data_IF_305320545150
#
_entry.id   IF_305320545150
#
_cell.length_a   1.000
_cell.length_b   1.000
_cell.length_c   1.000
_cell.angle_alpha   90.00
_cell.angle_beta   90.00
_cell.angle_gamma   90.00
#
_symmetry.space_group_name_H-M   'P 1'
#
loop_
_entity.id
_entity.type
_entity.pdbx_description
1 polymer ?
#
# COMPACT_ATOMS: atom_id res chain seq x y z
N UNK A 1 -3.54 20.76 10.16
CA UNK A 1 -2.80 20.65 11.65
C UNK A 1 -2.44 22.00 12.55
N UNK A 2 -3.02 21.87 13.78
CA UNK A 2 -2.35 22.87 14.47
C UNK A 2 -1.36 22.41 15.42
N UNK A 3 -0.37 23.66 15.85
CA UNK A 3 0.72 23.65 16.51
C UNK A 3 1.57 22.54 16.77
N UNK A 4 1.85 21.70 15.57
CA UNK A 4 2.97 20.91 15.24
C UNK A 4 2.18 19.49 16.03
N UNK A 5 0.73 19.25 16.16
CA UNK A 5 0.21 18.09 16.74
C UNK A 5 -0.34 17.20 15.12
N UNK A 6 -0.23 16.38 14.66
CA UNK A 6 -0.68 15.32 13.58
C UNK A 6 -0.91 14.33 14.34
N UNK A 7 -2.41 13.89 14.14
CA UNK A 7 -3.17 12.77 14.06
C UNK A 7 -2.69 10.98 13.38
N UNK A 8 -2.55 10.41 14.08
CA UNK A 8 -1.40 9.44 13.03
C UNK A 8 -2.31 7.97 13.86
N UNK A 9 -2.87 7.50 12.74
CA UNK A 9 -3.31 6.05 12.99
C UNK A 9 -2.68 5.05 12.31
N UNK A 10 -2.58 3.73 12.93
CA UNK A 10 -1.96 2.64 12.62
C UNK A 10 -3.28 1.64 12.29
N UNK A 11 -3.28 1.11 11.16
CA UNK A 11 -4.36 0.27 10.52
C UNK A 11 -4.13 -0.92 10.21
N UNK A 12 -4.57 -2.27 11.23
CA UNK A 12 -4.62 -3.39 10.16
C UNK A 12 -5.58 -4.27 9.46
N UNK A 13 -5.92 -4.19 8.25
CA UNK A 13 -6.84 -4.66 7.26
C UNK A 13 -7.01 -5.80 7.57
N UNK A 14 -8.13 -6.33 6.93
CA UNK A 14 -8.46 -7.91 6.86
C UNK A 14 -7.63 -7.93 5.30
N UNK A 15 -6.58 -9.10 5.44
CA UNK A 15 -5.83 -9.17 4.29
C UNK A 15 -6.27 -10.70 3.78
N UNK A 16 -6.31 -10.99 2.58
CA UNK A 16 -6.09 -11.95 1.32
C UNK A 16 -5.25 -12.54 0.57
N UNK A 17 -4.77 -13.65 0.97
CA UNK A 17 -3.01 -13.80 0.44
C UNK A 17 -3.55 -13.53 -1.13
N UNK A 18 -2.87 -12.60 -2.01
CA UNK A 18 -3.19 -12.72 -3.50
C UNK A 18 -4.23 -12.23 -4.01
N UNK A 19 -4.74 -11.53 -3.08
CA UNK A 19 -6.27 -11.02 -3.58
C UNK A 19 -6.24 -9.31 -3.41
N UNK A 20 -5.51 -9.05 -4.37
CA UNK A 20 -5.54 -7.40 -4.34
C UNK A 20 -6.72 -6.32 -4.43
N UNK A 21 -7.45 -6.67 -5.18
CA UNK A 21 -8.69 -5.98 -4.99
C UNK A 21 -9.62 -6.52 -3.73
N UNK A 22 -9.64 -7.54 -3.12
CA UNK A 22 -10.59 -7.77 -1.70
C UNK A 22 -9.43 -6.42 -0.56
N UNK A 23 -7.79 -6.74 -0.73
CA UNK A 23 -7.33 -5.55 0.16
C UNK A 23 -6.95 -4.91 0.01
N UNK A 24 -7.56 -4.25 -1.15
CA UNK A 24 -7.70 -2.72 -1.51
C UNK A 24 -8.86 -2.12 -1.10
N UNK A 25 -10.04 -3.04 -1.32
CA UNK A 25 -11.19 -2.55 -0.65
C UNK A 25 -11.46 -2.46 1.02
N UNK A 26 -10.42 -3.34 1.64
CA UNK A 26 -10.14 -2.97 2.40
C UNK A 26 -9.20 -1.84 3.51
N UNK A 27 -8.33 -1.78 2.49
CA UNK A 27 -7.73 -0.31 2.63
C UNK A 27 -8.73 0.52 2.38
N UNK A 28 -9.40 1.24 1.53
CA UNK A 28 -10.44 1.65 1.17
C UNK A 28 -11.14 2.29 2.23
N UNK A 29 -12.04 1.07 2.78
CA UNK A 29 -12.82 1.13 3.81
C UNK A 29 -11.96 1.93 5.41
N UNK A 30 -10.62 1.43 5.39
CA UNK A 30 -10.27 2.20 6.63
C UNK A 30 -9.82 3.33 6.25
N UNK A 31 -9.43 3.99 5.13
CA UNK A 31 -9.08 5.39 5.13
C UNK A 31 -10.30 6.39 5.12
N UNK A 32 -11.10 5.50 4.64
CA UNK A 32 -12.74 6.49 4.60
C UNK A 32 -13.05 6.49 5.96
N UNK A 33 -12.88 5.56 6.91
CA UNK A 33 -13.06 6.10 8.89
C UNK A 33 -12.18 6.46 9.18
N UNK A 34 -11.14 6.43 8.69
CA UNK A 34 -9.53 7.28 9.34
C UNK A 34 -10.15 8.62 8.92
N UNK A 35 -10.64 9.14 7.89
CA UNK A 35 -10.20 10.62 7.55
C UNK A 35 -11.83 11.42 7.86
N UNK A 36 -12.89 10.11 8.39
CA UNK A 36 -13.87 10.57 9.25
C UNK A 36 -13.23 11.03 10.64
N UNK A 37 -12.55 10.59 11.10
CA UNK A 37 -12.15 10.62 12.30
C UNK A 37 -11.03 11.91 12.76
N UNK A 38 -10.89 12.42 12.04
CA UNK A 38 -9.61 13.26 12.00
C UNK A 38 -8.41 13.19 11.52
N UNK A 39 -8.25 11.82 11.32
CA UNK A 39 -6.77 11.14 11.06
C UNK A 39 -5.89 11.97 10.09
N UNK A 40 -4.84 12.56 10.50
CA UNK A 40 -4.10 13.42 8.84
C UNK A 40 -3.02 12.43 8.08
N UNK A 41 -2.48 10.91 9.17
CA UNK A 41 -1.73 10.27 8.72
C UNK A 41 -2.24 8.90 8.96
N UNK A 42 -2.14 7.65 7.91
CA UNK A 42 -2.72 6.38 8.50
C UNK A 42 -1.76 5.42 7.61
N UNK A 43 -1.36 4.86 8.03
CA UNK A 43 0.18 3.50 8.44
C UNK A 43 -0.69 2.10 8.12
N UNK A 44 -0.40 1.63 7.37
CA UNK A 44 -0.71 -0.22 7.15
C UNK A 44 0.60 -0.70 6.95
N UNK A 45 0.67 -2.21 7.30
CA UNK A 45 1.37 -2.55 7.54
C UNK A 45 2.01 -3.29 6.10
N UNK A 46 3.19 -3.65 5.93
CA UNK A 46 3.84 -4.34 5.04
C UNK A 46 2.88 -5.26 3.83
N UNK A 47 2.92 -4.95 2.63
CA UNK A 47 2.50 -5.85 1.81
C UNK A 47 1.38 -6.14 1.92
N UNK A 48 0.08 -5.06 2.82
CA UNK A 48 -0.88 -5.05 3.00
C UNK A 48 -2.27 -5.03 1.59
N UNK A 49 -1.37 -4.56 0.05
CA UNK A 49 -1.97 -4.51 -1.05
C UNK A 49 -2.28 -6.32 -1.27
N UNK A 50 -0.97 -7.01 -1.29
CA UNK A 50 -1.13 -8.05 -1.67
C UNK A 50 -1.56 -9.39 -0.50
N UNK A 51 -0.92 -9.37 0.77
CA UNK A 51 -1.34 -9.71 1.74
C UNK A 51 -0.26 -10.34 1.92
N UNK A 52 0.58 -10.45 1.32
CA UNK A 52 1.80 -11.72 1.38
C UNK A 52 3.15 -11.47 0.45
N UNK A 53 4.16 -11.86 0.58
CA UNK A 53 5.56 -11.39 -0.07
C UNK A 53 5.61 -12.43 -0.94
N UNK A 54 4.91 -13.51 -1.41
CA UNK A 54 4.28 -14.14 -2.34
C UNK A 54 5.92 -14.45 -3.47
N UNK A 55 6.68 -14.96 -2.39
CA UNK A 55 7.76 -15.59 -3.05
C UNK A 55 8.12 -16.41 -4.27
N UNK A 56 6.87 -16.92 -4.52
CA UNK A 56 6.18 -18.00 -5.78
C UNK A 56 6.89 -17.27 -6.66
N UNK A 57 7.31 -17.62 -8.18
CA UNK A 57 7.67 -16.92 -9.57
C UNK A 57 6.82 -16.65 -10.51
N UNK A 58 5.42 -18.26 -9.99
CA UNK A 58 4.69 -18.00 -10.73
C UNK A 58 3.91 -17.08 -10.75
N UNK A 59 3.15 -15.87 -11.57
CA UNK A 59 2.29 -14.89 -11.33
C UNK A 59 3.00 -13.64 -10.80
N UNK A 60 4.37 -13.51 -10.20
CA UNK A 60 4.94 -12.37 -9.85
C UNK A 60 4.51 -11.23 -10.36
N UNK A 61 4.81 -11.41 -12.16
CA UNK A 61 4.35 -10.53 -12.74
C UNK A 61 3.29 -9.84 -12.58
N UNK A 62 2.12 -11.10 -12.67
CA UNK A 62 0.64 -10.35 -12.38
C UNK A 62 0.39 -9.78 -11.07
N UNK A 63 0.92 -10.34 -10.36
CA UNK A 63 0.51 -9.92 -9.00
C UNK A 63 1.52 -8.73 -8.93
N UNK A 64 2.21 -8.16 -9.76
CA UNK A 64 2.96 -6.90 -9.43
C UNK A 64 1.38 -5.95 -10.31
N UNK A 65 0.93 -6.29 -11.50
CA UNK A 65 0.29 -5.44 -12.19
C UNK A 65 -0.80 -5.35 -10.96
N UNK A 66 -1.65 -6.59 -10.60
CA UNK A 66 -2.82 -6.42 -9.67
C UNK A 66 -2.48 -5.42 -8.48
N UNK A 67 -0.93 -5.98 -7.88
CA UNK A 67 -0.93 -4.66 -7.34
C UNK A 67 -0.98 -2.60 -7.15
N UNK A 68 -0.49 -2.19 -8.51
CA UNK A 68 -0.50 -1.75 -9.00
C UNK A 68 -1.72 -0.98 -9.73
N UNK A 69 -2.39 -1.74 -9.79
CA UNK A 69 -4.26 -1.44 -10.01
C UNK A 69 -4.84 -0.95 -9.16
N UNK A 70 -4.45 -2.05 -7.90
CA UNK A 70 -5.29 -1.90 -6.78
C UNK A 70 -4.64 -0.32 -6.12
N UNK A 71 -3.48 -0.48 -5.84
CA UNK A 71 -2.80 1.09 -6.07
C UNK A 71 -3.62 2.41 -6.37
N UNK A 72 -4.07 2.11 -7.83
CA UNK A 72 -4.28 3.09 -8.50
C UNK A 72 -6.01 3.34 -8.22
N UNK A 73 -6.36 2.30 -7.75
CA UNK A 73 -8.04 2.52 -7.50
C UNK A 73 -7.87 2.98 -5.93
N UNK A 74 -7.33 2.68 -4.80
CA UNK A 74 -6.74 3.06 -3.83
C UNK A 74 -7.16 4.67 -3.85
N UNK A 75 -5.52 5.32 -5.24
CA UNK A 75 -5.47 6.26 -5.12
C UNK A 75 -6.61 7.16 -5.63
N UNK A 76 -7.22 7.11 -6.67
CA UNK A 76 -8.90 7.44 -7.09
C UNK A 76 -9.48 7.64 -6.22
N UNK A 77 -9.86 6.59 -5.28
CA UNK A 77 -11.27 6.32 -4.08
C UNK A 77 -10.51 7.52 -3.20
N UNK A 78 -9.43 7.72 -2.84
CA UNK A 78 -9.46 8.87 -1.99
C UNK A 78 -8.74 10.34 -2.06
N UNK A 79 -9.03 10.55 -3.75
CA UNK A 79 -8.34 11.58 -4.43
C UNK A 79 -8.83 12.88 -3.91
N UNK A 80 -9.77 12.84 -3.29
CA UNK A 80 -10.38 14.17 -2.68
C UNK A 80 -10.03 14.13 -1.12
N UNK A 81 -9.80 13.09 -0.67
CA UNK A 81 -9.18 13.23 0.92
C UNK A 81 -7.77 14.21 1.15
N UNK A 82 -8.18 14.71 2.02
CA UNK A 82 -6.57 15.26 2.59
C UNK A 82 -5.57 14.15 3.32
N UNK A 83 -5.88 13.32 3.95
CA UNK A 83 -5.27 12.14 4.81
C UNK A 83 -4.37 11.60 3.60
N UNK A 84 -3.14 11.24 4.23
CA UNK A 84 -2.13 10.92 4.05
C UNK A 84 -2.05 9.20 4.11
N UNK A 85 -1.90 8.12 3.17
CA UNK A 85 -2.37 6.89 3.46
C UNK A 85 -0.55 6.52 2.83
N UNK A 86 -0.02 5.32 3.75
CA UNK A 86 0.92 4.86 3.52
C UNK A 86 0.82 3.25 3.23
N UNK A 87 1.17 2.73 2.46
CA UNK A 87 0.52 1.45 1.97
C UNK A 87 1.63 0.31 1.52
N UNK A 88 1.69 -0.44 1.83
CA UNK A 88 2.65 -1.60 1.82
C UNK A 88 2.26 -2.55 0.66
N UNK A 89 3.37 -2.28 -0.51
CA UNK A 89 2.89 -3.63 -1.40
C UNK A 89 4.14 -3.56 -2.03
N UNK A 90 4.62 -5.19 -3.19
CA UNK A 90 5.57 -4.83 -4.19
C UNK A 90 5.65 -4.31 -5.24
N UNK A 91 6.95 -3.81 -5.77
CA UNK A 91 6.77 -2.94 -6.40
C UNK A 91 7.95 -3.56 -7.00
N UNK A 92 8.62 -3.13 -8.65
CA UNK A 92 9.31 -3.37 -9.53
C UNK A 92 10.11 -2.01 -9.63
N UNK A 93 11.62 -2.40 -10.24
CA UNK A 93 12.23 -1.23 -10.33
C UNK A 93 13.80 -2.15 -11.28
N UNK A 94 13.82 -1.64 -12.41
CA UNK A 94 15.17 -2.46 -13.28
C UNK A 94 14.67 -3.39 -13.13
N UNK A 95 15.63 -4.50 -12.71
CA UNK A 95 15.96 -5.67 -12.15
C UNK A 95 15.31 -6.28 -10.98
N UNK A 96 14.87 -5.23 -10.14
CA UNK A 96 15.13 -5.79 -9.02
C UNK A 96 13.32 -5.86 -8.17
N UNK A 97 13.17 -6.39 -7.53
CA UNK A 97 11.59 -6.26 -6.77
C UNK A 97 11.81 -6.57 -5.46
N UNK A 98 11.19 -5.15 -4.79
CA UNK A 98 11.23 -5.32 -3.30
C UNK A 98 10.05 -4.65 -3.00
N UNK A 99 9.68 -4.71 -1.57
CA UNK A 99 8.40 -4.50 -0.78
C UNK A 99 8.79 -3.23 -0.55
N UNK A 100 8.07 -2.21 -0.68
CA UNK A 100 8.22 -0.89 -0.51
C UNK A 100 7.01 -0.41 0.10
N UNK A 101 6.80 0.77 0.82
CA UNK A 101 6.24 1.88 1.87
C UNK A 101 5.92 2.79 0.36
N UNK A 102 4.55 3.03 0.27
CA UNK A 102 3.88 3.99 -0.63
C UNK A 102 3.35 5.31 -0.02
N UNK A 103 3.76 6.00 0.05
CA UNK A 103 3.08 7.17 0.39
C UNK A 103 2.15 8.33 -0.38
N UNK A 104 0.97 8.05 -0.41
CA UNK A 104 -0.16 8.69 -1.26
C UNK A 104 -1.00 9.76 -0.61
N UNK A 105 -1.44 10.53 -1.25
CA UNK A 105 -2.45 11.89 -0.65
C UNK A 105 -3.12 12.06 -2.03
N UNK A 106 -4.49 12.60 -2.37
CA UNK A 106 -4.76 13.61 -3.42
C UNK A 106 -4.39 12.43 -4.29
N UNK A 107 -4.92 11.55 -5.11
CA UNK A 107 -4.10 11.16 -6.09
C UNK A 107 -2.85 10.76 -6.36
N UNK A 108 -2.02 11.27 -5.48
CA UNK A 108 -0.76 11.17 -6.38
C UNK A 108 0.11 10.51 -5.34
N UNK A 109 1.59 9.99 -6.04
CA UNK A 109 2.33 9.15 -4.91
C UNK A 109 3.15 10.32 -4.60
N UNK A 110 3.34 10.03 -3.32
CA UNK A 110 4.71 11.55 -3.10
C UNK A 110 5.91 11.00 -2.73
N UNK A 111 6.30 9.32 -2.43
CA UNK A 111 7.23 8.99 -2.63
C UNK A 111 7.25 7.20 -2.16
N UNK A 112 8.37 6.58 -2.98
CA UNK A 112 8.41 5.23 -2.44
C UNK A 112 9.43 5.01 -1.70
N UNK A 113 9.39 3.94 -0.58
CA UNK A 113 10.38 4.13 0.61
C UNK A 113 10.41 2.65 0.58
N UNK A 114 11.81 2.03 -0.38
CA UNK A 114 11.90 0.58 0.04
C UNK A 114 12.11 0.15 1.35
N UNK A 115 11.55 -1.20 1.80
CA UNK A 115 12.08 -1.63 3.15
C UNK A 115 12.76 -2.90 2.77
N UNK A 116 12.95 -3.87 1.73
CA UNK A 116 13.60 -5.25 1.39
C UNK A 116 13.44 -4.79 0.52
N UNK A 117 14.32 -5.95 -0.21
CA UNK A 117 14.05 -6.42 -2.13
C UNK A 117 13.77 -7.87 -1.33
N UNK A 118 12.67 -8.50 -2.23
CA UNK A 118 11.99 -9.49 -2.64
C UNK A 118 13.53 -10.44 -2.93
N UNK A 119 13.37 -11.83 -2.29
CA UNK A 119 14.28 -12.56 -2.28
C UNK A 119 14.02 -13.34 -4.05
N UNK A 120 15.50 -12.66 -4.63
CA UNK A 120 15.20 -13.84 -5.99
C UNK A 120 15.76 -14.82 -6.17
N UNK A 121 14.93 -16.41 -6.82
CA UNK A 121 15.30 -17.62 -6.34
C UNK A 121 16.72 -18.27 -6.94
N UNK A 122 16.93 -16.81 -7.52
CA UNK A 122 18.88 -17.41 -7.77
C UNK A 122 19.79 -17.57 -6.39
N UNK A 123 18.70 -16.22 -5.52
CA UNK A 123 20.02 -16.36 -4.25
C UNK A 123 19.97 -16.92 -2.94
N UNK A 124 18.65 -18.07 -3.49
CA UNK A 124 18.40 -18.93 -2.29
C UNK A 124 19.51 -19.19 -2.18
#
# INVERSE_FOLDING_TARGET
MKYGFVKVASAIPAVKVADSKFNSQQIDALIAIADGKGVQIIVFPELCITGYSCADLFGQTLLLEEAEMALMQIMNNTRQMNIISIVGMPVASHSSRMNAAVVIQKGKIWGVVPKSYLPDHKES
#
